data_IF_345603496277
#
_entry.id   IF_345603496277
#
_cell.length_a   1.000
_cell.length_b   1.000
_cell.length_c   1.000
_cell.angle_alpha   90.00
_cell.angle_beta   90.00
_cell.angle_gamma   90.00
#
_symmetry.space_group_name_H-M   'P 1'
#
loop_
_entity.id
_entity.type
_entity.pdbx_description
1 polymer ?
#
# COMPACT_ATOMS: atom_id res chain seq x y z
N UNK A 1 15.62 -0.25 6.26
CA UNK A 1 15.44 -0.62 4.61
C UNK A 1 14.17 0.52 3.94
N UNK A 2 15.25 0.97 2.94
CA UNK A 2 14.49 2.26 2.23
C UNK A 2 13.55 0.98 0.77
N UNK A 3 12.19 1.85 0.76
CA UNK A 3 11.40 1.48 -0.08
C UNK A 3 11.70 1.90 -1.19
N UNK A 4 12.46 1.25 -1.96
CA UNK A 4 12.32 1.03 -3.73
C UNK A 4 11.39 1.32 -4.11
N UNK A 5 10.90 2.59 -5.00
CA UNK A 5 9.61 2.43 -5.39
C UNK A 5 10.26 2.07 -7.33
N UNK A 6 9.62 1.35 -7.40
CA UNK A 6 10.72 0.87 -8.83
C UNK A 6 9.22 0.66 -10.20
N UNK A 7 8.30 1.33 -9.96
CA UNK A 7 6.81 1.34 -10.70
C UNK A 7 6.19 2.38 -10.22
N UNK A 8 5.43 3.34 -11.65
CA UNK A 8 4.46 4.14 -11.54
C UNK A 8 3.27 3.94 -12.01
N UNK A 9 2.20 4.61 -11.59
CA UNK A 9 0.85 4.52 -12.25
C UNK A 9 0.77 6.40 -12.63
N UNK A 10 0.47 6.14 -14.14
CA UNK A 10 -0.36 7.17 -14.94
C UNK A 10 -1.10 7.15 -14.86
N UNK A 11 -2.16 8.59 -14.24
CA UNK A 11 -3.94 8.67 -14.45
C UNK A 11 -3.96 9.80 -14.87
N UNK A 12 -4.67 10.15 -16.15
CA UNK A 12 -5.06 11.18 -16.80
C UNK A 12 -6.76 11.85 -15.97
N UNK A 13 -6.15 12.83 -15.34
CA UNK A 13 -7.52 13.81 -14.54
C UNK A 13 -7.86 15.53 -15.06
N UNK A 14 -9.01 15.98 -15.21
CA UNK A 14 -9.25 16.72 -15.93
C UNK A 14 -8.90 17.67 -14.32
N UNK A 15 -7.97 18.88 -14.65
CA UNK A 15 -7.26 19.65 -13.93
C UNK A 15 -8.41 20.76 -13.00
N UNK A 16 -9.52 20.86 -13.08
CA UNK A 16 -10.45 20.80 -12.10
C UNK A 16 -10.17 19.77 -10.78
N UNK A 17 -10.62 19.04 -11.53
CA UNK A 17 -10.83 17.95 -10.37
C UNK A 17 -9.51 17.43 -10.07
N UNK A 18 -8.14 17.49 -10.26
CA UNK A 18 -6.91 17.19 -10.06
C UNK A 18 -6.26 18.52 -8.82
N UNK A 19 -7.29 19.88 -8.94
CA UNK A 19 -6.96 20.68 -7.87
C UNK A 19 -7.82 20.64 -6.67
N UNK A 20 -9.08 19.96 -7.37
CA UNK A 20 -9.87 19.36 -5.68
C UNK A 20 -9.24 18.88 -4.90
N UNK A 21 -8.55 17.56 -5.32
CA UNK A 21 -8.29 16.28 -4.98
C UNK A 21 -6.76 16.85 -4.32
N UNK A 22 -5.67 18.09 -4.64
CA UNK A 22 -4.72 18.38 -4.32
C UNK A 22 -5.04 19.22 -3.35
N UNK A 23 -6.18 19.70 -2.93
CA UNK A 23 -6.21 20.44 -1.39
C UNK A 23 -6.60 19.24 -0.28
N UNK A 24 -7.69 19.01 -0.81
CA UNK A 24 -8.14 17.57 0.11
C UNK A 24 -6.92 17.08 1.11
N UNK A 25 -5.74 16.48 -0.29
CA UNK A 25 -4.57 15.71 0.39
C UNK A 25 -3.44 16.70 1.39
N UNK A 26 -3.59 18.03 1.30
CA UNK A 26 -2.74 18.84 2.08
C UNK A 26 -2.48 18.53 3.35
N UNK A 27 -3.78 18.36 3.89
CA UNK A 27 -4.17 18.06 5.68
C UNK A 27 -4.02 16.26 6.24
N UNK A 28 -3.99 15.67 5.34
CA UNK A 28 -4.29 14.20 5.49
C UNK A 28 -3.24 13.20 5.14
N UNK A 29 -3.07 13.55 3.77
CA UNK A 29 -1.81 12.31 2.88
C UNK A 29 -1.19 13.15 2.55
N UNK A 30 -0.41 13.80 2.91
CA UNK A 30 0.37 15.19 2.22
C UNK A 30 1.05 15.24 0.89
N UNK A 31 0.35 14.19 -0.06
CA UNK A 31 0.41 14.59 -1.81
C UNK A 31 -0.60 13.73 -1.85
N UNK A 32 -1.29 13.96 -3.48
CA UNK A 32 -2.41 13.04 -4.31
C UNK A 32 -1.77 11.61 -4.73
N UNK A 33 -0.23 11.30 -4.70
CA UNK A 33 0.02 10.37 -4.39
C UNK A 33 0.29 9.48 -3.58
N UNK A 34 0.24 9.85 -2.31
CA UNK A 34 -0.19 9.34 -0.90
C UNK A 34 -1.32 8.87 -0.72
N UNK A 35 -2.41 9.57 -1.24
CA UNK A 35 -3.83 9.42 -1.12
C UNK A 35 -4.34 8.07 -1.82
N UNK A 36 -3.35 7.81 -3.29
CA UNK A 36 -3.76 7.28 -4.51
C UNK A 36 -3.11 6.04 -3.87
N UNK A 37 -1.80 5.42 -3.14
CA UNK A 37 -1.43 4.76 -2.14
C UNK A 37 -2.05 4.25 -1.14
N UNK A 38 -2.45 4.93 -0.48
CA UNK A 38 -3.81 4.30 0.84
C UNK A 38 -4.84 3.90 0.19
N UNK A 39 -5.49 4.29 -0.72
CA UNK A 39 -6.65 3.93 -1.49
C UNK A 39 -6.43 2.00 -2.14
N UNK A 40 -5.22 2.29 -2.99
CA UNK A 40 -4.61 1.23 -3.34
C UNK A 40 -4.83 -0.13 -2.77
N UNK A 41 -4.07 0.49 -1.26
CA UNK A 41 -3.49 -0.30 -0.72
C UNK A 41 -4.73 -1.16 0.28
N UNK A 42 -5.89 -0.02 0.71
CA UNK A 42 -6.96 -0.31 1.64
C UNK A 42 -8.39 -1.44 0.01
N UNK A 43 -7.91 -1.21 -0.99
CA UNK A 43 -8.77 -2.25 -1.55
C UNK A 43 -8.00 -3.56 -2.05
N UNK A 44 -6.72 -3.70 -1.49
CA UNK A 44 -5.80 -5.00 -1.36
C UNK A 44 -6.16 -5.29 -0.25
N UNK A 45 -6.26 -4.73 0.75
CA UNK A 45 -6.42 -5.15 1.88
C UNK A 45 -7.83 -5.74 2.15
N UNK A 46 -8.76 -5.14 1.32
CA UNK A 46 -10.16 -5.62 1.93
C UNK A 46 -10.39 -6.32 0.49
N UNK A 47 -9.47 -6.91 -0.30
CA UNK A 47 -9.83 -8.14 -1.30
C UNK A 47 -8.85 -9.59 -0.99
N UNK A 48 -8.04 -8.95 0.18
CA UNK A 48 -7.47 -10.24 1.30
C UNK A 48 -8.64 -11.40 1.46
N UNK A 49 -8.70 -12.46 1.59
CA UNK A 49 -9.23 -13.29 2.38
C UNK A 49 -8.92 -13.65 3.95
N UNK A 50 -9.55 -14.08 4.59
CA UNK A 50 -9.41 -14.60 6.18
C UNK A 50 -8.01 -15.13 6.36
N UNK A 51 -8.15 -16.26 5.43
CA UNK A 51 -6.60 -16.97 5.41
C UNK A 51 -5.53 -16.62 5.19
N UNK A 52 -5.63 -15.11 4.18
CA UNK A 52 -4.51 -14.00 4.12
C UNK A 52 -4.10 -13.26 5.43
N UNK A 53 -4.85 -13.25 5.49
CA UNK A 53 -5.02 -12.02 7.03
C UNK A 53 -4.48 -12.54 7.84
N UNK A 54 -4.41 -14.25 8.46
CA UNK A 54 -4.16 -15.03 9.14
C UNK A 54 -2.62 -15.51 8.54
N UNK A 55 -2.17 -15.26 7.52
CA UNK A 55 -0.54 -15.81 6.88
C UNK A 55 0.19 -14.60 7.89
N UNK A 56 -0.75 -13.19 7.40
CA UNK A 56 0.12 -11.97 7.21
C UNK A 56 0.40 -11.48 8.71
N UNK A 57 -0.83 -11.66 9.67
CA UNK A 57 -0.16 -11.46 11.18
C UNK A 57 0.53 -12.40 11.69
N UNK A 58 0.79 -13.97 11.28
CA UNK A 58 1.53 -14.59 11.42
C UNK A 58 2.83 -14.33 11.13
N UNK A 59 3.29 -13.91 10.58
CA UNK A 59 4.47 -13.50 9.49
C UNK A 59 4.83 -12.34 10.44
N UNK A 60 3.67 -11.21 10.48
CA UNK A 60 4.27 -10.30 11.60
C UNK A 60 4.92 -10.28 12.69
N UNK A 61 4.08 -11.83 13.39
CA UNK A 61 4.69 -11.84 15.07
C UNK A 61 5.89 -12.45 14.77
N UNK A 62 5.68 -13.25 13.64
CA UNK A 62 7.45 -14.12 13.28
C UNK A 62 8.78 -13.02 13.05
N UNK A 63 8.43 -11.74 12.11
CA UNK A 63 9.44 -10.82 11.38
C UNK A 63 9.30 -9.81 12.88
N UNK A 64 8.66 -9.53 14.27
CA UNK A 64 8.74 -9.18 15.24
C UNK A 64 9.74 -9.98 16.14
N UNK A 65 9.33 -11.21 15.99
CA UNK A 65 10.61 -12.41 16.90
C UNK A 65 11.83 -12.69 16.03
N UNK A 66 12.51 -11.58 15.24
CA UNK A 66 13.44 -12.06 14.27
C UNK A 66 13.64 -13.31 13.53
N UNK A 67 12.34 -13.92 13.57
CA UNK A 67 12.39 -15.32 12.52
C UNK A 67 11.68 -14.81 11.41
N UNK A 68 10.99 -13.77 10.71
CA UNK A 68 9.91 -13.62 9.85
C UNK A 68 10.70 -13.87 8.47
N UNK A 69 10.72 -14.30 7.80
CA UNK A 69 10.96 -14.13 5.95
C UNK A 69 10.51 -13.21 5.62
N UNK A 70 10.56 -12.20 4.86
CA UNK A 70 9.81 -11.16 4.29
C UNK A 70 8.91 -11.72 3.50
N UNK A 71 7.50 -11.74 3.55
CA UNK A 71 6.55 -12.49 2.87
C UNK A 71 6.61 -12.35 1.07
N UNK A 72 6.74 -11.08 0.77
CA UNK A 72 7.90 -11.09 -0.61
C UNK A 72 8.52 -12.22 -1.39
N UNK A 73 9.57 -12.55 -0.42
CA UNK A 73 10.36 -13.58 -0.98
C UNK A 73 9.81 -15.13 -0.42
N UNK A 74 8.73 -15.75 0.12
CA UNK A 74 8.00 -16.66 -0.41
C UNK A 74 7.83 -16.85 -1.73
N UNK A 75 8.67 -17.92 -2.64
CA UNK A 75 8.38 -18.05 -4.23
C UNK A 75 7.14 -18.63 -3.78
N UNK A 76 6.39 -17.83 -5.16
CA UNK A 76 5.34 -18.27 -5.62
C UNK A 76 5.45 -19.51 -6.19
N UNK A 77 5.17 -20.86 -5.35
CA UNK A 77 5.28 -22.31 -6.36
C UNK A 77 4.67 -21.96 -7.76
#
# INVERSE_FOLDING_TARGET
>A
MSVIMDKELLVRVPSPLYAKVKRLCKNEYKSVSGLVRELLLEEVEESLKEEDLKIIVKERKNFYKGKGINWRKVKRG
#
